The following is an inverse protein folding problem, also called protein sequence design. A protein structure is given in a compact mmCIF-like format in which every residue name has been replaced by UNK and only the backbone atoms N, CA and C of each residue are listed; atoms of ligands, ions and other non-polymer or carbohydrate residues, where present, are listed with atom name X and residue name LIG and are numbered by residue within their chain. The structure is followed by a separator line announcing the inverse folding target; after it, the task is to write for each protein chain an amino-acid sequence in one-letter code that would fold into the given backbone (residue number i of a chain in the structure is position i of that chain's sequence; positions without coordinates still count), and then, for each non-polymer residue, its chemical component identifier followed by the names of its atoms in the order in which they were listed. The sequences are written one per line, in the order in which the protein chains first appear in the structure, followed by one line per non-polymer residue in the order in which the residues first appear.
data_IF_901586584178
#
_entry.id   IF_901586584178
#
_cell.length_a   1.000
_cell.length_b   1.000
_cell.length_c   1.000
_cell.angle_alpha   90.00
_cell.angle_beta   90.00
_cell.angle_gamma   90.00
#
_symmetry.space_group_name_H-M   'P 1'
#
loop_
_entity.id
_entity.type
_entity.pdbx_description
1 polymer ?
#
# COMPACT_ATOMS: atom_id res chain seq x y z
N UNK A 1 18.48 -11.11 7.79
CA UNK A 1 18.13 -9.85 8.67
C UNK A 1 17.78 -9.00 7.48
N UNK A 2 16.78 -7.59 7.56
CA UNK A 2 16.32 -6.94 6.64
C UNK A 2 17.64 -6.00 5.39
N UNK A 3 16.83 -6.55 4.51
CA UNK A 3 17.89 -6.23 3.20
C UNK A 3 18.19 -4.57 3.42
N UNK A 4 19.43 -3.55 3.82
CA UNK A 4 19.38 -2.60 3.33
C UNK A 4 19.22 -1.50 2.32
N UNK A 5 20.10 -2.17 1.39
CA UNK A 5 20.12 -1.47 0.23
C UNK A 5 19.55 -2.39 -1.12
N UNK A 6 19.13 -1.93 -1.82
CA UNK A 6 19.09 -2.86 -3.21
C UNK A 6 19.73 -3.50 -3.56
N UNK A 7 21.40 -3.40 -3.65
CA UNK A 7 22.25 -3.95 -3.58
C UNK A 7 22.03 -5.04 -2.51
N UNK A 8 22.04 -5.06 -1.54
CA UNK A 8 21.66 -6.47 -0.32
C UNK A 8 19.97 -7.33 -0.93
N UNK A 9 19.64 -6.56 -1.45
CA UNK A 9 18.36 -7.09 -2.18
C UNK A 9 18.11 -8.57 -2.99
N UNK A 10 19.44 -7.52 -4.31
CA UNK A 10 19.26 -8.28 -5.64
C UNK A 10 20.57 -9.85 -4.56
N UNK A 11 21.15 -9.55 -3.65
CA UNK A 11 22.30 -10.55 -3.95
C UNK A 11 21.67 -11.73 -2.48
N UNK A 12 21.06 -11.28 -1.71
CA UNK A 12 20.79 -12.28 -0.96
C UNK A 12 19.24 -12.28 -0.27
N UNK A 13 18.40 -12.01 -1.30
CA UNK A 13 16.94 -12.26 -1.08
C UNK A 13 16.46 -12.49 -2.82
N UNK A 14 15.18 -13.72 -2.38
CA UNK A 14 14.66 -14.08 -3.60
C UNK A 14 13.31 -12.78 -4.02
N UNK A 15 13.74 -12.53 -5.32
CA UNK A 15 12.81 -11.60 -5.93
C UNK A 15 11.40 -11.89 -6.52
N UNK A 16 10.84 -12.83 -5.90
CA UNK A 16 9.33 -13.43 -6.31
C UNK A 16 8.97 -13.15 -4.99
N UNK A 17 9.59 -13.53 -3.85
CA UNK A 17 8.94 -14.19 -2.48
C UNK A 17 9.17 -13.56 -1.71
N UNK A 18 9.81 -11.87 -1.42
CA UNK A 18 10.46 -11.37 -1.16
C UNK A 18 10.38 -9.76 -1.34
N UNK A 19 9.34 -8.75 -0.73
CA UNK A 19 8.87 -7.66 -0.62
C UNK A 19 9.02 -6.69 0.57
N UNK A 20 9.57 -5.37 0.35
CA UNK A 20 8.42 -4.55 1.73
C UNK A 20 7.26 -4.69 1.39
N UNK A 21 5.93 -4.53 2.63
CA UNK A 21 4.93 -4.18 2.46
C UNK A 21 4.22 -3.27 3.20
N UNK A 22 3.57 -1.99 2.69
CA UNK A 22 2.99 -1.13 3.77
C UNK A 22 1.31 -1.01 3.32
N UNK A 23 0.97 -0.51 4.82
CA UNK A 23 -0.64 -0.35 4.70
C UNK A 23 -1.11 0.64 5.46
N UNK A 24 -1.62 1.59 4.32
CA UNK A 24 -2.14 2.74 4.72
C UNK A 24 -3.23 2.65 4.91
N UNK A 25 -4.03 2.90 6.42
CA UNK A 25 -5.09 3.23 6.89
C UNK A 25 -5.86 4.39 6.46
N UNK A 26 -6.34 5.12 5.74
CA UNK A 26 -7.29 5.73 5.21
C UNK A 26 -8.66 5.63 5.54
N UNK A 27 -9.00 7.11 6.27
CA UNK A 27 -10.28 7.49 6.59
C UNK A 27 -11.39 8.29 5.43
N UNK A 28 -11.79 7.77 5.07
CA UNK A 28 -12.66 8.12 4.16
C UNK A 28 -14.58 8.28 4.66
N UNK A 29 -14.52 9.96 4.35
CA UNK A 29 -15.52 10.44 5.31
C UNK A 29 -16.47 10.78 4.12
N UNK A 30 -18.00 10.47 4.98
CA UNK A 30 -18.99 11.17 4.36
C UNK A 30 -19.37 10.37 2.94
N UNK A 31 -19.24 9.23 2.81
CA UNK A 31 -18.93 8.35 1.56
C UNK A 31 -20.44 7.37 1.51
N UNK A 32 -21.87 7.89 1.77
CA UNK A 32 -22.93 7.03 1.84
C UNK A 32 -22.73 6.78 0.13
N UNK A 33 -22.62 6.98 -0.87
CA UNK A 33 -23.01 6.51 -2.08
C UNK A 33 -21.45 5.97 -2.76
N UNK A 34 -20.54 5.85 -2.06
CA UNK A 34 -19.39 5.34 -2.65
C UNK A 34 -18.13 6.23 -3.41
N UNK A 35 -18.91 7.25 -3.76
CA UNK A 35 -18.55 8.13 -5.06
C UNK A 35 -16.60 8.69 -4.67
N UNK A 36 -16.46 8.50 -2.84
CA UNK A 36 -15.05 8.82 -2.25
C UNK A 36 -14.05 7.83 -2.49
N UNK A 37 -14.75 6.52 -2.25
CA UNK A 37 -14.39 5.33 -2.32
C UNK A 37 -13.56 5.05 -3.89
N UNK A 38 -14.09 5.72 -5.09
CA UNK A 38 -13.85 5.41 -6.19
C UNK A 38 -13.05 6.59 -6.74
N UNK A 39 -12.80 7.46 -6.14
CA UNK A 39 -11.84 8.71 -6.12
C UNK A 39 -10.71 7.99 -5.39
N UNK A 40 -10.63 7.42 -4.53
CA UNK A 40 -9.86 6.81 -3.56
C UNK A 40 -8.41 5.54 -4.43
N UNK A 41 -9.99 4.66 -5.22
CA UNK A 41 -9.36 3.66 -6.24
C UNK A 41 -9.08 4.11 -7.46
N UNK A 42 -9.35 5.17 -7.89
CA UNK A 42 -8.67 6.04 -9.32
C UNK A 42 -7.52 6.72 -9.13
N UNK A 43 -7.30 6.82 -7.44
CA UNK A 43 -6.13 7.98 -7.61
C UNK A 43 -5.08 7.23 -6.98
N UNK A 44 -4.83 5.61 -6.30
CA UNK A 44 -4.22 4.49 -6.40
C UNK A 44 -4.55 3.81 -8.09
N UNK A 45 -5.15 3.89 -8.52
CA UNK A 45 -4.75 3.60 -10.20
C UNK A 45 -3.90 3.90 -11.18
N UNK A 46 -4.29 5.65 -11.16
CA UNK A 46 -3.00 6.72 -11.62
C UNK A 46 -2.18 6.87 -10.95
N UNK A 47 -1.75 6.28 -10.47
CA UNK A 47 -0.06 6.33 -9.55
C UNK A 47 0.32 4.98 -9.74
N UNK A 48 0.71 4.75 -10.96
CA UNK A 48 1.58 3.67 -11.45
C UNK A 48 3.10 3.16 -10.70
N UNK A 49 3.69 4.39 -10.53
CA UNK A 49 5.22 3.93 -9.99
C UNK A 49 4.77 2.88 -8.68
N UNK A 50 3.72 3.22 -7.93
CA UNK A 50 3.99 2.73 -6.30
C UNK A 50 2.96 2.02 -6.60
N UNK A 51 2.17 1.12 -7.08
CA UNK A 51 1.27 -0.49 -7.77
C UNK A 51 0.46 0.15 -6.34
N UNK A 52 -0.39 0.79 -6.14
CA UNK A 52 -1.07 1.30 -5.25
C UNK A 52 -2.41 0.66 -5.06
N UNK A 53 -3.21 -0.57 -4.43
CA UNK A 53 -4.08 -1.25 -4.50
C UNK A 53 -5.14 -0.82 -3.05
N UNK A 54 -6.33 -0.83 -3.13
CA UNK A 54 -7.15 -0.89 -2.08
C UNK A 54 -7.99 -1.56 -1.67
N UNK A 55 -7.42 -2.35 -0.57
CA UNK A 55 -8.39 -3.76 -0.29
C UNK A 55 -9.71 -3.67 -0.01
N UNK A 56 -10.39 -4.60 -0.48
CA UNK A 56 -11.37 -4.96 -0.01
C UNK A 56 -12.05 -5.25 1.11
N UNK A 57 -11.25 -6.17 2.13
CA UNK A 57 -12.16 -6.79 3.43
C UNK A 57 -11.19 -6.13 4.61
N UNK A 58 -11.00 -4.87 4.77
CA UNK A 58 -10.71 -4.22 5.72
C UNK A 58 -11.74 -3.13 6.11
N UNK A 59 -13.04 -3.17 5.31
CA UNK A 59 -14.20 -2.47 5.80
C UNK A 59 -14.32 -2.38 6.93
N UNK A 60 -14.41 -1.07 7.78
CA UNK A 60 -14.90 -0.95 9.35
C UNK A 60 -15.36 0.20 9.03
N UNK A 61 -17.00 0.14 8.72
CA UNK A 61 -17.73 1.53 9.12
C UNK A 61 -17.73 1.88 10.84
N UNK A 62 -17.20 3.34 11.15
CA UNK A 62 -16.35 3.43 12.14
C UNK A 62 -18.23 4.38 12.81
N UNK A 63 -19.13 5.30 11.86
CA UNK A 63 -20.16 5.78 11.67
C UNK A 63 -21.07 5.50 10.80
N UNK A 64 -22.22 6.50 11.18
CA UNK A 64 -23.33 6.37 9.64
C UNK A 64 -22.53 6.58 8.24
N UNK A 65 -21.72 7.56 8.16
CA UNK A 65 -21.18 7.71 6.94
C UNK A 65 -19.59 7.67 7.07
N UNK A 66 -18.90 7.45 7.88
CA UNK A 66 -17.16 7.40 7.76
C UNK A 66 -16.62 5.38 7.71
N UNK A 67 -15.95 5.69 7.03
CA UNK A 67 -15.64 4.58 6.29
C UNK A 67 -13.61 4.02 6.63
N UNK A 68 -13.28 3.34 6.75
CA UNK A 68 -11.97 3.12 6.63
C UNK A 68 -11.60 2.16 5.87
N UNK A 69 -10.70 2.25 5.19
CA UNK A 69 -10.11 1.21 4.04
C UNK A 69 -8.67 1.35 4.05
N UNK A 70 -8.25 0.34 3.65
CA UNK A 70 -7.06 -0.12 3.53
C UNK A 70 -6.31 0.10 1.68
N UNK A 71 -5.40 1.00 2.03
CA UNK A 71 -4.21 0.90 0.53
C UNK A 71 -3.21 0.29 0.76
N UNK A 72 -2.61 -0.70 0.47
CA UNK A 72 -1.84 -1.63 -0.04
C UNK A 72 -0.69 -1.15 -1.26
N UNK A 73 0.24 -0.90 -0.52
CA UNK A 73 1.75 -1.12 -1.70
C UNK A 73 3.35 -2.03 -1.05
N UNK A 74 3.26 -2.73 -2.37
CA UNK A 74 3.92 -3.81 -2.41
C UNK A 74 5.73 -3.51 -3.40
N UNK A 75 6.81 -3.71 -2.87
CA UNK A 75 7.96 -3.36 -3.17
C UNK A 75 9.04 -4.54 -3.42
N UNK A 76 9.45 -4.79 -4.48
CA UNK A 76 10.20 -6.53 -4.28
C UNK A 76 11.86 -6.33 -4.76
N UNK A 77 11.92 -5.30 -5.42
CA UNK A 77 12.85 -5.13 -5.69
C UNK A 77 14.61 -3.82 -4.96
N UNK A 78 14.06 -3.58 -3.94
CA UNK A 78 14.26 -2.53 -3.16
C UNK A 78 14.85 -2.89 -1.54
N UNK A 79 15.94 -2.49 -1.45
CA UNK A 79 16.57 -2.20 0.27
C UNK A 79 15.53 -1.18 1.02
N UNK A 80 15.73 -1.42 2.09
CA UNK A 80 14.85 -0.68 2.90
C UNK A 80 15.10 0.83 3.23
N UNK A 81 15.99 1.26 2.95
CA UNK A 81 16.20 2.88 2.72
C UNK A 81 15.33 3.27 0.87
N UNK A 82 15.21 2.55 0.30
CA UNK A 82 14.58 3.31 -1.01
C UNK A 82 12.52 2.84 -0.62
N UNK A 83 13.07 1.59 -0.34
CA UNK A 83 11.36 1.10 0.35
C UNK A 83 10.63 2.49 0.82
N UNK A 84 11.43 2.74 2.20
CA UNK A 84 10.63 3.91 3.34
C UNK A 84 10.72 5.32 2.40
N UNK A 85 11.95 5.82 1.45
CA UNK A 85 11.52 7.00 0.92
C UNK A 85 10.22 7.14 -0.14
N UNK A 86 10.07 5.82 -0.84
CA UNK A 86 9.01 5.51 -1.83
C UNK A 86 7.44 5.50 -0.70
N UNK A 87 7.68 5.16 0.35
CA UNK A 87 6.52 5.07 1.39
C UNK A 87 6.15 6.71 1.34
N UNK A 88 7.16 7.47 2.05
CA UNK A 88 6.97 8.62 2.58
C UNK A 88 6.28 9.51 1.11
N UNK A 89 6.69 9.23 0.09
CA UNK A 89 6.38 9.73 -0.87
C UNK A 89 4.94 9.51 -1.75
N UNK A 90 4.21 7.67 -0.74
CA UNK A 90 3.01 8.11 -1.01
C UNK A 90 2.26 8.56 0.23
N UNK A 91 2.64 8.77 1.39
CA UNK A 91 1.72 9.85 2.21
C UNK A 91 2.08 10.81 1.85
N UNK A 92 2.75 11.55 1.14
CA UNK A 92 2.64 12.72 0.74
C UNK A 92 1.60 12.91 -0.39
N UNK A 93 1.86 11.93 -1.45
CA UNK A 93 0.82 11.35 -2.76
C UNK A 93 -0.96 11.43 -2.33
N UNK A 94 -1.11 10.89 -1.17
CA UNK A 94 -2.25 10.20 -0.93
C UNK A 94 -2.95 11.45 0.21
N UNK A 95 -1.96 12.41 1.00
CA UNK A 95 -2.17 13.47 1.74
C UNK A 95 -2.56 14.55 0.55
N UNK A 96 -1.84 14.95 -0.58
CA UNK A 96 -2.38 16.10 -1.41
C UNK A 96 -3.60 15.35 -2.45
N UNK A 97 -4.06 14.46 -2.39
CA UNK A 97 -5.32 14.19 -2.89
C UNK A 97 -6.47 13.76 -2.09
N UNK A 98 -6.24 14.71 -0.56
CA UNK A 98 -6.96 14.48 0.30
C UNK A 98 -7.39 13.28 1.04
N UNK A 99 -6.57 12.21 1.13
CA UNK A 99 -6.88 10.94 1.76
C UNK A 99 -6.15 10.99 2.65
N UNK A 100 -5.36 11.56 3.70
CA UNK A 100 -4.22 11.63 4.30
C UNK A 100 -4.32 9.83 5.17
N UNK A 101 -3.34 9.18 5.06
CA UNK A 101 -2.99 8.09 6.00
C UNK A 101 -3.26 8.19 7.87
N UNK A 102 -4.65 7.83 8.19
CA UNK A 102 -3.75 7.44 9.90
C UNK A 102 -3.10 6.82 10.38
N UNK A 103 -3.08 5.76 9.80
CA UNK A 103 -1.64 4.69 10.11
C UNK A 103 -1.31 4.22 8.96
N UNK A 104 0.37 3.60 9.10
CA UNK A 104 0.83 2.96 8.24
C UNK A 104 1.55 1.76 8.96
N UNK A 105 1.33 0.94 8.09
CA UNK A 105 2.10 -0.17 9.06
C UNK A 105 3.43 -0.55 7.40
N UNK A 106 4.17 -1.56 8.57
CA UNK A 106 5.31 -1.40 7.60
C UNK A 106 5.89 -2.90 7.98
N UNK A 107 6.40 -3.58 6.80
CA UNK A 107 6.47 -5.13 7.24
C UNK A 107 7.16 -5.51 5.89
N UNK A 108 8.26 -6.36 6.02
CA UNK A 108 9.31 -7.13 5.33
C UNK A 108 9.02 -8.48 5.23
N UNK A 109 8.20 -8.75 4.26
CA UNK A 109 8.02 -9.93 3.85
C UNK A 109 8.95 -11.18 3.82
N UNK A 110 9.31 -12.18 4.34
CA UNK A 110 10.41 -13.16 3.93
C UNK A 110 10.39 -14.57 3.70
N UNK A 111 8.83 -14.82 3.63
CA UNK A 111 8.32 -15.47 2.60
C UNK A 111 6.87 -15.89 2.43
N UNK A 112 6.09 -15.94 1.14
CA UNK A 112 4.92 -15.45 1.24
C UNK A 112 4.68 -16.67 -0.09
N UNK A 113 3.62 -17.46 0.28
CA UNK A 113 3.27 -18.62 -0.61
C UNK A 113 1.68 -18.76 -1.09
N UNK A 114 1.26 -17.30 -1.08
CA UNK A 114 0.20 -16.50 -1.80
C UNK A 114 -0.09 -15.50 -2.76
N UNK A 115 1.17 -15.75 -3.33
CA UNK A 115 1.78 -14.28 -4.00
C UNK A 115 0.91 -14.36 -5.52
N UNK A 116 0.26 -15.66 -5.35
CA UNK A 116 -0.64 -15.43 -7.16
C UNK A 116 -1.76 -14.84 -6.67
N UNK A 117 -2.42 -14.55 -5.20
CA UNK A 117 -3.38 -13.46 -5.19
C UNK A 117 -3.11 -12.57 -5.73
N UNK A 118 -2.13 -11.63 -6.38
CA UNK A 118 -1.29 -10.40 -6.81
C UNK A 118 -2.34 -10.11 -8.51
N UNK A 119 -1.99 -11.38 -8.76
CA UNK A 119 -2.59 -11.50 -10.75
C UNK A 119 -4.13 -10.95 -10.68
N UNK A 120 -4.96 -10.72 -9.25
CA UNK A 120 -6.14 -9.69 -9.46
C UNK A 120 -6.01 -8.26 -8.93
N UNK A 121 -4.71 -7.95 -9.06
CA UNK A 121 -4.44 -6.47 -8.50
C UNK A 121 -4.15 -5.72 -9.44
N UNK A 122 -4.53 -6.28 -10.79
CA UNK A 122 -3.90 -5.38 -12.43
C UNK A 122 -5.76 -4.31 -12.41
#
# INVERSE_FOLDING_TARGET
GVPQTDIDKRLFWDEATNYFEFHYKVLVKNDLKGQRLIALRNICKSNRDFNLHVSHNEFKQTDENDFHYMVTMRLFHVGREKAFEQNDEVIKYLTTKNFPPLKVVREFIVYDTHIELDKEWK
#
